data_IF_152287588393
#
_entry.id   IF_152287588393
#
_cell.length_a   1.000
_cell.length_b   1.000
_cell.length_c   1.000
_cell.angle_alpha   90.00
_cell.angle_beta   90.00
_cell.angle_gamma   90.00
#
_symmetry.space_group_name_H-M   'P 1'
#
loop_
_entity.id
_entity.type
_entity.pdbx_description
1 polymer ?
#
# COMPACT_ATOMS: atom_id res chain seq x y z
N UNK A 1 11.77 -22.79 9.63
CA UNK A 1 10.78 -21.38 9.58
C UNK A 1 9.67 -21.58 8.27
N UNK A 2 8.56 -20.73 8.49
CA UNK A 2 7.72 -20.70 6.92
C UNK A 2 7.89 -19.64 6.48
N UNK A 3 7.55 -19.03 5.94
CA UNK A 3 7.19 -17.63 4.74
C UNK A 3 6.66 -16.83 5.88
N UNK A 4 6.80 -15.14 6.07
CA UNK A 4 6.66 -14.42 6.70
C UNK A 4 5.02 -14.19 6.63
N UNK A 5 4.07 -14.46 6.99
CA UNK A 5 2.51 -14.16 7.12
C UNK A 5 2.03 -12.17 7.73
N UNK A 6 1.94 -11.46 7.26
CA UNK A 6 1.29 -10.18 7.92
C UNK A 6 -0.17 -10.41 8.95
N UNK A 7 -0.22 -11.64 9.18
CA UNK A 7 -1.90 -11.96 10.14
C UNK A 7 -1.49 -10.78 11.39
N UNK A 8 -0.55 -11.28 12.22
CA UNK A 8 -0.82 -10.42 12.95
C UNK A 8 -0.36 -8.87 13.45
N UNK A 9 0.21 -7.91 12.20
CA UNK A 9 0.02 -6.83 11.83
C UNK A 9 -1.12 -6.17 11.22
N UNK A 10 -1.81 -7.09 10.42
CA UNK A 10 -3.29 -7.06 9.90
C UNK A 10 -4.16 -6.70 11.08
N UNK A 11 -4.31 -7.81 12.07
CA UNK A 11 -5.00 -8.13 13.21
C UNK A 11 -4.77 -6.25 14.22
N UNK A 12 -3.88 -6.29 14.47
CA UNK A 12 -3.37 -5.45 14.97
C UNK A 12 -4.05 -3.30 14.41
N UNK A 13 -3.78 -3.81 12.92
CA UNK A 13 -4.23 -2.34 12.44
C UNK A 13 -5.79 -2.39 12.32
N UNK A 14 -6.71 -3.33 11.97
CA UNK A 14 -7.53 -3.48 12.48
C UNK A 14 -8.63 -3.06 13.10
N UNK A 15 -8.08 -3.31 14.76
CA UNK A 15 -8.22 -2.17 16.09
C UNK A 15 -8.34 -1.55 15.96
N UNK A 16 -6.96 -0.62 15.47
CA UNK A 16 -6.92 0.83 15.47
C UNK A 16 -7.30 1.54 14.66
N UNK A 17 -7.40 0.98 13.42
CA UNK A 17 -8.12 1.32 12.06
C UNK A 17 -10.11 1.31 12.85
N UNK A 18 -10.16 0.87 13.34
CA UNK A 18 -11.44 1.04 13.86
C UNK A 18 -12.04 2.50 14.79
N UNK A 19 -10.86 1.99 16.02
CA UNK A 19 -11.19 3.79 16.66
C UNK A 19 -11.28 4.74 15.97
N UNK A 20 -9.87 4.82 14.75
CA UNK A 20 -10.08 6.03 14.05
C UNK A 20 -11.75 6.51 13.16
N UNK A 21 -12.09 5.18 12.47
CA UNK A 21 -13.23 5.35 11.79
C UNK A 21 -14.36 5.53 12.82
N UNK A 22 -14.58 5.59 14.38
CA UNK A 22 -15.61 6.54 14.49
C UNK A 22 -15.53 7.90 14.80
N UNK A 23 -13.92 8.43 14.67
CA UNK A 23 -14.04 9.59 14.82
C UNK A 23 -14.19 10.12 13.36
N UNK A 24 -13.71 9.62 11.98
CA UNK A 24 -13.85 9.88 10.93
C UNK A 24 -15.13 9.79 10.13
N UNK A 25 -16.31 9.10 10.58
CA UNK A 25 -17.55 8.51 10.91
C UNK A 25 -18.65 9.74 11.46
N UNK A 26 -18.18 10.64 12.85
CA UNK A 26 -18.85 11.92 13.12
C UNK A 26 -18.35 12.53 12.16
N UNK A 27 -17.33 13.06 11.33
CA UNK A 27 -17.28 13.79 10.38
C UNK A 27 -17.65 13.78 9.10
N UNK A 28 -17.72 12.60 8.79
CA UNK A 28 -18.36 12.20 7.52
C UNK A 28 -20.05 12.52 7.92
N UNK A 29 -20.98 12.56 9.12
CA UNK A 29 -21.99 12.89 9.27
C UNK A 29 -22.42 14.21 9.47
N UNK A 30 -21.18 15.23 10.17
CA UNK A 30 -21.14 16.64 9.99
C UNK A 30 -21.23 17.40 8.87
N UNK A 31 -20.78 16.15 7.37
CA UNK A 31 -21.17 16.74 6.41
C UNK A 31 -21.96 16.49 5.59
N UNK A 32 -23.79 17.16 5.19
CA UNK A 32 -23.97 17.00 4.33
C UNK A 32 -23.69 16.17 2.54
N UNK A 33 -22.86 17.33 2.66
CA UNK A 33 -22.72 17.08 0.69
C UNK A 33 -21.88 15.82 0.97
N UNK A 34 -21.09 14.94 1.64
CA UNK A 34 -20.74 13.58 1.60
C UNK A 34 -21.49 12.40 2.38
N UNK A 35 -21.56 10.92 0.96
CA UNK A 35 -22.47 10.29 0.94
C UNK A 35 -21.91 8.97 1.89
N UNK A 36 -20.68 8.65 1.85
CA UNK A 36 -19.99 7.43 2.41
C UNK A 36 -18.70 8.01 2.50
N UNK A 37 -17.70 6.78 3.35
CA UNK A 37 -15.94 7.28 3.56
C UNK A 37 -15.17 7.07 1.90
N UNK A 38 -15.82 5.88 1.55
CA UNK A 38 -14.97 5.37 0.49
C UNK A 38 -15.48 5.12 -1.01
N UNK A 39 -15.40 6.34 -2.01
CA UNK A 39 -16.17 5.64 -3.76
C UNK A 39 -15.14 4.20 -4.35
N UNK A 40 -15.50 3.50 -4.26
CA UNK A 40 -14.31 2.01 -5.26
C UNK A 40 -15.26 2.23 -7.09
N UNK A 41 -14.76 2.67 -7.89
CA UNK A 41 -14.67 2.84 -9.59
C UNK A 41 -14.23 1.56 -9.97
N UNK A 42 -15.10 0.77 -10.68
CA UNK A 42 -14.79 -0.48 -10.89
C UNK A 42 -15.46 0.00 -12.66
N UNK A 43 -14.66 -0.25 -13.89
CA UNK A 43 -14.79 -0.09 -15.28
C UNK A 43 -14.99 -1.10 -16.11
N UNK A 44 -16.41 -1.91 -16.81
CA UNK A 44 -16.05 -3.22 -17.03
C UNK A 44 -16.76 -4.34 -16.05
N UNK A 45 -16.13 -5.61 -16.61
CA UNK A 45 -16.38 -6.80 -15.17
C UNK A 45 -15.30 -7.33 -15.27
N UNK A 46 -14.11 -7.22 -14.68
CA UNK A 46 -12.87 -8.03 -14.84
C UNK A 46 -13.25 -8.79 -13.68
N UNK A 47 -13.13 -10.05 -13.93
CA UNK A 47 -13.52 -11.53 -12.61
C UNK A 47 -12.26 -10.90 -11.26
N UNK A 48 -11.48 -10.80 -11.32
CA UNK A 48 -10.41 -10.47 -10.91
C UNK A 48 -10.25 -9.36 -9.71
N UNK A 49 -11.18 -8.31 -10.76
CA UNK A 49 -11.42 -7.16 -10.09
C UNK A 49 -12.55 -7.00 -9.24
N UNK A 50 -13.85 -7.58 -9.45
CA UNK A 50 -14.81 -8.34 -8.62
C UNK A 50 -14.18 -8.81 -7.16
N UNK A 51 -13.16 -9.83 -7.46
CA UNK A 51 -12.94 -10.22 -6.23
C UNK A 51 -12.17 -9.09 -5.19
N UNK A 52 -11.65 -8.41 -5.79
CA UNK A 52 -10.69 -7.47 -4.75
C UNK A 52 -11.59 -6.48 -4.37
N UNK A 53 -12.54 -6.02 -5.16
CA UNK A 53 -13.52 -4.58 -4.59
C UNK A 53 -14.40 -5.50 -3.82
N UNK A 54 -14.85 -6.87 -3.60
CA UNK A 54 -15.83 -7.16 -2.25
C UNK A 54 -14.72 -7.64 -1.16
N UNK A 55 -13.46 -7.43 -1.34
CA UNK A 55 -12.81 -7.71 -0.65
C UNK A 55 -12.33 -6.51 0.51
N UNK A 56 -12.45 -5.73 -0.29
CA UNK A 56 -12.22 -4.26 -0.01
C UNK A 56 -13.40 -3.28 0.65
N UNK A 57 -14.62 -4.23 0.05
CA UNK A 57 -15.88 -3.33 0.62
C UNK A 57 -16.36 -4.10 1.94
N UNK A 58 -15.90 -5.93 1.81
CA UNK A 58 -16.07 -6.56 3.30
C UNK A 58 -15.38 -5.99 4.50
N UNK A 59 -14.07 -5.73 3.99
CA UNK A 59 -13.04 -5.17 4.99
C UNK A 59 -13.72 -3.81 5.43
N UNK A 60 -13.67 -2.57 4.62
CA UNK A 60 -14.38 -1.24 4.93
C UNK A 60 -15.79 -1.82 6.21
N UNK A 61 -16.20 -2.30 5.89
CA UNK A 61 -18.01 -2.82 6.85
C UNK A 61 -17.17 -3.24 8.05
N UNK A 62 -15.93 -4.21 7.89
CA UNK A 62 -16.01 -4.71 9.14
C UNK A 62 -15.09 -4.03 9.94
N UNK A 63 -14.63 -2.70 9.76
CA UNK A 63 -13.88 -2.03 10.21
C UNK A 63 -15.01 -0.47 10.88
N UNK A 64 -16.19 -0.40 10.19
CA UNK A 64 -16.99 0.40 10.44
C UNK A 64 -16.99 1.28 9.63
N UNK A 65 -16.16 1.11 8.22
CA UNK A 65 -16.05 2.11 7.07
C UNK A 65 -17.57 1.80 6.15
N UNK A 66 -17.79 3.25 5.15
CA UNK A 66 -18.74 2.41 4.53
C UNK A 66 -17.98 2.99 3.42
N UNK A 67 -18.35 2.02 2.39
CA UNK A 67 -17.40 2.01 1.01
C UNK A 67 -18.88 1.56 0.26
N UNK A 68 -19.03 2.72 -1.48
CA UNK A 68 -19.73 2.34 -2.12
C UNK A 68 -19.11 2.04 -3.22
N UNK A 69 -19.45 0.71 -3.91
CA UNK A 69 -18.83 0.28 -5.45
C UNK A 69 -19.54 1.15 -6.70
N UNK A 70 -19.40 1.71 -7.63
CA UNK A 70 -19.37 2.33 -8.76
C UNK A 70 -19.01 1.55 -10.04
N UNK A 71 -20.09 0.65 -10.75
CA UNK A 71 -19.65 -0.42 -11.85
C UNK A 71 -20.17 0.32 -12.87
N UNK A 72 -19.51 0.51 -13.92
CA UNK A 72 -19.46 1.55 -15.25
C UNK A 72 -19.12 0.78 -16.55
N UNK A 73 -19.99 0.75 -17.27
CA UNK A 73 -19.88 -0.28 -18.79
C UNK A 73 -18.59 -0.01 -19.33
N UNK A 74 -18.28 -1.06 -19.85
CA UNK A 74 -17.13 -1.57 -20.48
C UNK A 74 -16.44 -0.55 -21.70
N UNK A 75 -17.55 -0.32 -21.91
CA UNK A 75 -17.37 0.75 -23.66
C UNK A 75 -17.66 2.23 -23.14
N UNK A 76 -17.58 2.58 -21.90
CA UNK A 76 -17.51 3.64 -21.47
C UNK A 76 -16.74 4.83 -22.11
N UNK A 77 -17.06 5.86 -22.20
CA UNK A 77 -15.76 6.95 -23.22
C UNK A 77 -14.89 7.52 -21.92
N UNK A 78 -13.61 7.99 -22.34
CA UNK A 78 -12.35 8.76 -21.38
C UNK A 78 -13.25 9.62 -20.91
N UNK A 79 -14.18 10.72 -21.25
CA UNK A 79 -14.44 11.78 -21.20
C UNK A 79 -15.54 11.75 -20.54
N UNK A 80 -16.39 10.47 -20.36
CA UNK A 80 -17.47 10.23 -19.25
C UNK A 80 -16.87 9.72 -18.17
N UNK A 81 -15.52 9.12 -17.99
CA UNK A 81 -15.26 8.05 -16.80
C UNK A 81 -14.23 9.28 -15.76
N UNK A 82 -14.12 10.55 -16.85
CA UNK A 82 -13.27 11.36 -16.39
C UNK A 82 -14.26 12.47 -15.45
N UNK A 83 -15.25 12.87 -16.04
CA UNK A 83 -16.44 13.08 -15.75
C UNK A 83 -16.98 12.90 -14.51
N UNK A 84 -17.16 11.51 -14.12
CA UNK A 84 -17.83 10.69 -13.18
C UNK A 84 -16.87 11.05 -12.10
N UNK A 85 -15.32 10.77 -12.17
CA UNK A 85 -14.57 10.92 -11.10
C UNK A 85 -14.79 12.31 -10.38
N UNK A 86 -14.44 13.43 -10.95
CA UNK A 86 -14.38 14.95 -11.08
C UNK A 86 -15.86 14.64 -10.00
N UNK A 87 -16.89 14.23 -10.25
CA UNK A 87 -18.41 14.48 -9.66
C UNK A 87 -18.36 13.41 -8.02
N UNK A 88 -17.57 12.14 -8.65
CA UNK A 88 -17.14 11.78 -7.15
C UNK A 88 -16.28 12.84 -6.30
N UNK A 89 -15.47 13.87 -6.44
CA UNK A 89 -14.88 14.43 -5.41
C UNK A 89 -15.74 15.37 -4.59
N UNK A 90 -16.56 15.49 -5.19
CA UNK A 90 -17.75 16.12 -4.45
C UNK A 90 -18.61 15.79 -3.35
N UNK A 91 -18.88 14.22 -3.63
CA UNK A 91 -19.80 13.30 -2.83
C UNK A 91 -18.73 12.55 -1.76
N UNK A 92 -17.69 11.93 -2.18
CA UNK A 92 -17.06 11.67 -1.42
C UNK A 92 -15.63 11.76 -0.81
N UNK A 93 -15.04 11.41 0.37
CA UNK A 93 -13.97 11.99 0.80
C UNK A 93 -12.93 11.11 0.64
N UNK A 94 -13.25 10.03 -0.05
CA UNK A 94 -11.72 9.18 -0.84
C UNK A 94 -12.57 8.33 -1.37
N UNK A 95 -11.57 8.28 -2.78
CA UNK A 95 -12.00 7.28 -4.15
C UNK A 95 -10.64 6.75 -4.46
N UNK A 96 -11.01 5.56 -5.11
CA UNK A 96 -10.11 4.57 -5.90
C UNK A 96 -10.73 4.24 -6.87
N UNK A 97 -9.59 3.99 -8.14
CA UNK A 97 -10.15 3.72 -9.53
C UNK A 97 -9.49 2.19 -9.45
N UNK A 98 -10.19 1.16 -9.85
CA UNK A 98 -9.84 -0.55 -9.53
C UNK A 98 -9.18 -0.24 -10.64
N UNK A 99 -7.91 -0.64 -11.25
CA UNK A 99 -7.26 -1.50 -12.55
C UNK A 99 -7.53 -2.82 -12.37
N UNK A 100 -7.48 -3.57 -13.47
CA UNK A 100 -7.26 -2.90 -14.52
C UNK A 100 -8.31 -2.19 -15.48
N UNK A 101 -8.21 -0.67 -16.13
CA UNK A 101 -9.23 -0.61 -16.76
C UNK A 101 -9.56 -1.25 -18.67
N UNK A 102 -10.11 -1.08 -19.22
CA UNK A 102 -10.35 -1.33 -20.32
C UNK A 102 -9.10 -0.90 -21.58
N UNK A 103 -8.88 -1.65 -22.45
CA UNK A 103 -7.63 -1.20 -23.43
C UNK A 103 -7.64 0.59 -23.95
N UNK A 104 -9.11 1.17 -24.08
CA UNK A 104 -9.47 1.97 -24.89
C UNK A 104 -9.42 3.32 -23.92
N UNK A 105 -9.34 3.12 -23.05
CA UNK A 105 -9.17 3.52 -21.39
C UNK A 105 -7.87 4.31 -21.16
N UNK A 106 -7.35 5.65 -20.93
CA UNK A 106 -6.01 5.53 -20.32
C UNK A 106 -5.79 5.84 -18.55
N UNK A 107 -5.42 5.01 -17.79
CA UNK A 107 -5.62 5.23 -16.56
C UNK A 107 -4.90 6.04 -15.74
N UNK A 108 -3.33 6.36 -16.19
CA UNK A 108 -2.98 7.96 -15.73
C UNK A 108 -3.83 9.06 -15.99
N UNK A 109 -4.31 9.14 -17.09
CA UNK A 109 -5.06 10.02 -17.13
C UNK A 109 -6.72 10.36 -16.67
N UNK A 110 -7.36 9.46 -16.41
CA UNK A 110 -8.49 8.93 -15.33
C UNK A 110 -8.22 9.12 -14.25
N UNK A 111 -6.80 8.88 -13.25
CA UNK A 111 -6.31 9.24 -12.05
C UNK A 111 -6.01 10.59 -12.02
N UNK A 112 -5.80 11.64 -12.76
CA UNK A 112 -5.17 13.20 -12.67
C UNK A 112 -7.30 13.80 -12.46
N UNK A 113 -8.11 12.79 -12.44
CA UNK A 113 -9.81 13.24 -12.19
C UNK A 113 -9.93 13.39 -10.86
N UNK A 114 -9.11 12.16 -9.96
CA UNK A 114 -9.45 12.64 -8.40
C UNK A 114 -8.40 13.09 -8.00
N UNK A 115 -9.33 14.46 -7.55
CA UNK A 115 -8.26 15.62 -6.36
C UNK A 115 -7.44 14.91 -5.53
N UNK A 116 -5.86 14.64 -5.53
CA UNK A 116 -4.74 14.97 -4.72
C UNK A 116 -5.23 14.43 -3.33
N UNK A 117 -6.64 15.18 -2.69
CA UNK A 117 -6.59 15.17 -1.53
C UNK A 117 -7.96 14.00 -1.51
N UNK A 118 -8.09 13.62 -2.27
CA UNK A 118 -9.38 12.91 -2.19
C UNK A 118 -8.97 11.16 -3.33
N UNK A 119 -7.31 11.07 -3.39
CA UNK A 119 -7.11 9.76 -3.85
C UNK A 119 -6.40 8.84 -2.80
N UNK A 120 -7.31 8.29 -2.60
CA UNK A 120 -7.03 6.89 -1.27
C UNK A 120 -6.24 6.16 -2.00
N UNK A 121 -6.05 5.91 -2.94
CA UNK A 121 -4.50 4.43 -3.46
C UNK A 121 -3.46 5.70 -4.07
N UNK A 122 -2.95 6.65 -4.06
CA UNK A 122 -2.15 7.82 -3.29
C UNK A 122 -1.49 7.81 -5.15
N UNK A 123 -2.18 7.42 -6.21
CA UNK A 123 -1.82 6.91 -7.40
C UNK A 123 -1.63 8.50 -8.56
N UNK A 124 -2.56 9.52 -7.59
CA UNK A 124 -2.71 10.90 -8.66
C UNK A 124 -1.12 11.49 -8.39
N UNK A 125 -0.45 11.99 -9.94
CA UNK A 125 0.87 12.33 -9.91
C UNK A 125 1.07 13.53 -8.92
N UNK A 126 0.53 14.00 -8.43
CA UNK A 126 0.69 15.23 -7.94
C UNK A 126 1.36 14.69 -6.28
N UNK A 127 0.75 13.56 -6.24
CA UNK A 127 1.21 12.71 -4.81
C UNK A 127 1.98 11.89 -4.88
N UNK A 128 2.40 11.50 -6.30
CA UNK A 128 3.34 10.68 -6.72
C UNK A 128 4.62 11.81 -6.46
N UNK A 129 4.38 12.75 -7.39
CA UNK A 129 5.81 13.49 -7.26
C UNK A 129 5.90 14.61 -6.28
N UNK A 130 5.21 14.50 -5.20
CA UNK A 130 5.35 14.63 -4.08
C UNK A 130 6.55 13.82 -3.14
N UNK A 131 6.35 12.55 -3.21
CA UNK A 131 7.81 11.65 -2.74
C UNK A 131 8.60 12.03 -3.16
N UNK A 132 8.99 13.15 -3.98
CA UNK A 132 10.24 13.33 -4.60
C UNK A 132 10.59 14.82 -4.07
N UNK A 133 9.86 15.87 -3.99
CA UNK A 133 9.38 17.25 -3.35
C UNK A 133 9.48 17.76 -2.55
N UNK A 134 8.77 17.01 -1.64
CA UNK A 134 8.28 16.94 -0.11
C UNK A 134 8.05 15.44 0.90
N UNK A 135 9.32 14.69 0.89
CA UNK A 135 9.60 13.49 1.42
C UNK A 135 8.95 13.28 2.34
N UNK A 136 8.75 14.37 3.41
CA UNK A 136 8.70 14.39 4.75
C UNK A 136 7.36 15.06 4.55
N UNK A 137 6.42 15.61 3.61
CA UNK A 137 5.31 15.68 3.49
C UNK A 137 4.11 15.28 3.99
N UNK A 138 2.91 15.65 3.88
CA UNK A 138 1.22 14.89 4.19
C UNK A 138 0.53 14.82 3.26
N UNK A 139 0.37 13.78 2.31
CA UNK A 139 -0.10 13.65 1.14
C UNK A 139 -0.57 11.91 1.05
N UNK A 140 -1.50 11.78 0.12
CA UNK A 140 -2.02 9.98 0.24
C UNK A 140 -0.52 9.48 -0.60
N UNK A 141 -0.45 7.97 -0.17
CA UNK A 141 0.75 7.44 -0.74
C UNK A 141 0.39 6.28 -1.17
N UNK A 142 1.11 6.04 -2.37
CA UNK A 142 0.51 4.66 -2.79
C UNK A 142 0.70 3.43 -1.68
N UNK A 143 -0.52 3.08 -1.55
CA UNK A 143 -1.42 1.84 -0.45
C UNK A 143 -0.08 0.89 -0.37
N UNK A 144 0.01 -0.02 -1.78
CA UNK A 144 1.26 -1.18 -1.81
C UNK A 144 2.76 -0.91 -0.60
N UNK A 145 2.72 -0.17 -1.36
CA UNK A 145 4.21 0.61 -0.90
C UNK A 145 4.49 1.44 0.64
N UNK A 146 3.15 1.46 1.11
CA UNK A 146 2.99 2.15 2.43
C UNK A 146 3.63 0.71 3.65
N UNK A 147 2.78 -0.17 2.83
CA UNK A 147 2.58 -1.33 3.57
C UNK A 147 3.24 -2.26 3.19
N UNK A 148 4.57 -2.30 2.32
CA UNK A 148 5.72 -3.23 2.35
C UNK A 148 6.60 -1.86 3.77
N UNK A 149 6.75 -0.89 3.50
CA UNK A 149 7.20 -0.34 4.14
C UNK A 149 7.01 -0.68 5.81
N UNK A 150 6.02 -0.72 5.88
CA UNK A 150 5.57 -0.67 7.30
C UNK A 150 5.79 -2.30 7.79
N UNK A 151 5.62 -3.47 6.85
CA UNK A 151 6.04 -4.95 6.91
C UNK A 151 7.50 -4.93 7.32
N UNK A 152 8.34 -3.82 6.48
CA UNK A 152 9.92 -3.88 6.54
C UNK A 152 10.12 -3.44 8.19
N UNK A 153 9.58 -2.71 9.02
CA UNK A 153 10.14 -2.27 10.23
C UNK A 153 9.73 -3.40 11.12
N UNK A 154 8.49 -4.00 10.82
CA UNK A 154 7.91 -5.22 11.73
C UNK A 154 8.90 -6.30 11.32
N UNK A 155 9.67 -6.85 10.34
CA UNK A 155 9.71 -7.67 9.80
C UNK A 155 11.85 -7.86 10.28
N UNK A 156 12.11 -6.37 10.08
CA UNK A 156 13.46 -5.94 11.12
C UNK A 156 13.40 -5.97 12.11
N UNK A 157 12.36 -5.41 13.47
CA UNK A 157 12.27 -5.61 14.24
C UNK A 157 12.59 -4.01 14.95
N UNK A 158 12.33 -2.87 14.09
CA UNK A 158 12.94 -1.19 13.80
C UNK A 158 11.75 -0.93 14.32
N UNK A 159 11.95 0.45 14.74
CA UNK A 159 11.08 2.06 15.38
C UNK A 159 10.77 2.93 13.93
N UNK A 160 11.49 2.14 13.21
CA UNK A 160 11.40 3.74 11.95
C UNK A 160 11.27 2.38 10.45
N UNK A 161 10.79 3.17 9.48
CA UNK A 161 11.81 2.56 8.17
C UNK A 161 13.36 3.17 8.26
N UNK A 162 13.13 4.36 8.42
CA UNK A 162 14.79 4.60 8.43
C UNK A 162 15.51 3.85 9.37
N UNK A 163 15.12 3.45 10.72
CA UNK A 163 16.12 2.58 11.35
C UNK A 163 16.32 1.03 10.69
N UNK A 164 15.29 0.89 9.86
CA UNK A 164 15.19 -0.39 9.00
C UNK A 164 15.82 -0.64 8.19
N UNK A 165 16.09 0.78 7.30
CA UNK A 165 16.82 0.60 5.94
C UNK A 165 18.12 1.76 5.73
N UNK A 166 18.55 2.59 6.63
CA UNK A 166 19.19 3.03 6.93
C UNK A 166 20.74 2.35 5.94
N UNK A 167 21.28 2.74 5.46
CA UNK A 167 22.55 2.31 5.09
C UNK A 167 22.41 0.92 4.09
N UNK A 168 21.38 0.68 4.29
CA UNK A 168 20.94 -0.91 2.87
C UNK A 168 20.82 -0.95 1.62
N UNK A 169 21.58 -1.64 1.33
CA UNK A 169 21.40 -1.98 -0.33
C UNK A 169 20.24 -3.04 -0.62
N UNK A 170 19.01 -2.01 -1.17
CA UNK A 170 17.84 -2.46 -1.83
C UNK A 170 17.41 -2.55 -2.93
N UNK A 171 17.30 -3.28 -3.40
CA UNK A 171 16.86 -3.78 -5.00
C UNK A 171 15.64 -4.07 -4.79
N UNK A 172 14.70 -2.96 -6.10
CA UNK A 172 13.82 -2.73 -6.78
C UNK A 172 13.20 -4.15 -7.83
N UNK A 173 12.61 -4.48 -8.01
CA UNK A 173 12.76 -5.45 -8.97
C UNK A 173 10.80 -4.97 -9.50
N UNK A 174 10.96 -4.10 -10.62
CA UNK A 174 10.12 -3.28 -11.26
C UNK A 174 9.86 -1.88 -10.99
N UNK A 175 9.30 -1.34 -12.23
CA UNK A 175 9.18 0.04 -11.85
C UNK A 175 7.61 0.86 -12.34
N UNK A 176 6.75 0.39 -11.93
CA UNK A 176 5.40 0.57 -12.23
C UNK A 176 5.12 1.72 -11.36
N UNK A 177 4.37 2.57 -11.53
CA UNK A 177 4.00 3.82 -10.70
C UNK A 177 3.11 3.09 -9.51
N UNK A 178 2.75 2.05 -9.52
CA UNK A 178 1.75 1.80 -8.49
C UNK A 178 2.26 1.00 -7.47
N UNK A 179 3.73 0.56 -7.47
CA UNK A 179 4.37 -0.34 -6.24
C UNK A 179 5.71 0.47 -6.57
N UNK A 180 6.59 0.05 -7.85
CA UNK A 180 7.86 0.14 -7.71
C UNK A 180 8.78 1.30 -7.68
N UNK A 181 8.07 2.19 -8.25
CA UNK A 181 9.04 3.72 -8.50
C UNK A 181 8.58 3.85 -6.78
N UNK A 182 7.09 3.99 -6.49
CA UNK A 182 6.70 4.56 -4.92
C UNK A 182 7.92 3.74 -3.76
N UNK A 183 7.87 2.68 -3.92
CA UNK A 183 8.39 2.02 -2.86
C UNK A 183 10.07 2.47 -3.25
N UNK A 184 10.60 2.64 -4.33
CA UNK A 184 11.89 2.96 -4.03
C UNK A 184 12.19 4.34 -3.66
N UNK A 185 11.22 5.07 -4.13
CA UNK A 185 11.63 6.84 -3.51
C UNK A 185 11.20 6.55 -1.97
N UNK A 186 9.98 5.71 -1.72
CA UNK A 186 10.40 5.88 0.35
C UNK A 186 11.08 5.44 0.78
N UNK A 187 11.82 4.20 0.47
CA UNK A 187 13.01 3.71 0.94
C UNK A 187 14.64 4.52 0.58
N UNK A 188 14.55 5.36 -0.30
CA UNK A 188 15.80 6.18 -0.67
C UNK A 188 15.59 7.35 0.32
N UNK A 189 14.20 7.81 0.36
CA UNK A 189 13.43 8.97 1.65
C UNK A 189 14.30 8.39 2.61
N UNK A 190 14.58 7.07 3.32
CA UNK A 190 14.98 6.62 4.46
C UNK A 190 16.05 5.96 4.37
N UNK A 191 17.07 6.80 3.28
CA UNK A 191 18.36 6.53 3.72
C UNK A 191 19.01 5.27 3.20
N UNK A 192 17.96 4.41 2.73
CA UNK A 192 18.00 2.85 1.89
C UNK A 192 19.49 3.72 0.61
N UNK A 193 20.27 2.99 0.19
CA UNK A 193 20.85 2.74 -1.74
C UNK A 193 19.64 1.99 -2.32
N UNK A 194 19.15 2.17 -2.73
CA UNK A 194 18.05 1.55 -4.19
C UNK A 194 19.15 1.41 -5.49
N UNK A 195 18.75 0.56 -5.58
CA UNK A 195 18.76 -0.11 -7.56
C UNK A 195 17.28 -0.65 -8.01
N UNK A 196 16.82 0.12 -9.02
CA UNK A 196 15.67 -0.13 -9.41
C UNK A 196 16.36 -0.95 -10.81
N UNK A 197 15.36 -2.56 -10.73
CA UNK A 197 15.70 -3.24 -12.15
C UNK A 197 14.11 -3.40 -12.53
N UNK A 198 14.39 -3.21 -13.90
CA UNK A 198 13.20 -3.90 -14.80
C UNK A 198 13.45 -4.55 -16.23
N UNK A 199 12.50 -4.41 -17.18
CA UNK A 199 12.71 -5.26 -18.10
C UNK A 199 13.70 -4.77 -19.16
N UNK A 200 14.33 -3.87 -19.24
CA UNK A 200 15.42 -3.57 -20.35
C UNK A 200 16.26 -3.15 -19.66
N UNK A 201 16.60 -4.16 -18.20
CA UNK A 201 17.84 -4.00 -17.10
C UNK A 201 18.83 -5.17 -17.72
N UNK A 202 20.04 -5.48 -18.12
CA UNK A 202 20.68 -6.86 -18.17
C UNK A 202 20.23 -7.92 -17.23
N UNK A 203 20.74 -9.25 -17.43
CA UNK A 203 20.03 -10.40 -16.70
C UNK A 203 20.59 -10.17 -15.36
N UNK A 204 19.63 -10.60 -14.47
CA UNK A 204 20.34 -10.57 -13.11
C UNK A 204 20.81 -11.60 -13.31
N UNK A 205 22.09 -11.76 -12.41
CA UNK A 205 23.14 -13.10 -12.10
C UNK A 205 22.74 -13.66 -10.28
N UNK A 206 22.51 -14.64 -9.67
CA UNK A 206 23.29 -14.55 -8.39
C UNK A 206 24.38 -14.05 -7.63
N UNK A 207 24.98 -13.31 -8.70
CA UNK A 207 26.19 -12.73 -7.76
C UNK A 207 25.96 -11.32 -7.34
N UNK A 208 24.90 -10.65 -8.72
CA UNK A 208 24.24 -9.51 -8.68
C UNK A 208 23.39 -9.53 -7.43
N UNK A 209 22.27 -10.47 -7.60
CA UNK A 209 21.08 -10.80 -6.18
C UNK A 209 22.08 -10.75 -4.82
N UNK A 210 23.08 -11.06 -4.72
CA UNK A 210 23.95 -11.36 -3.52
C UNK A 210 24.07 -9.87 -2.77
N UNK A 211 24.62 -8.97 -4.14
CA UNK A 211 24.92 -7.55 -3.07
C UNK A 211 24.01 -6.95 -2.13
N UNK A 212 22.61 -7.54 -2.29
CA UNK A 212 21.43 -6.71 -1.81
C UNK A 212 21.21 -7.18 -0.17
N UNK A 213 21.10 -6.41 0.78
CA UNK A 213 20.16 -6.94 1.85
C UNK A 213 18.67 -7.28 1.66
N UNK A 214 18.20 -5.82 1.22
CA UNK A 214 16.98 -6.11 0.40
C UNK A 214 15.96 -6.40 -0.67
N UNK A 215 15.29 -7.52 -0.71
CA UNK A 215 14.91 -7.70 -2.44
C UNK A 215 13.43 -7.28 -2.87
N UNK A 216 12.90 -6.17 -2.97
CA UNK A 216 11.11 -6.10 -3.19
C UNK A 216 11.16 -6.74 -4.64
N UNK A 217 10.36 -7.77 -4.76
CA UNK A 217 10.07 -8.71 -6.23
C UNK A 217 8.75 -8.16 -7.14
N UNK A 218 8.50 -7.21 -7.35
CA UNK A 218 7.29 -6.39 -8.37
C UNK A 218 7.49 -6.42 -9.54
N UNK A 219 8.25 -7.16 -10.21
CA UNK A 219 8.02 -7.50 -11.57
C UNK A 219 6.80 -7.74 -12.19
N UNK A 220 6.43 -8.83 -11.49
CA UNK A 220 5.05 -9.64 -11.78
C UNK A 220 5.44 -10.44 -12.70
N UNK A 221 6.65 -11.37 -12.64
CA UNK A 221 6.82 -12.40 -13.91
C UNK A 221 7.24 -13.53 -12.57
N UNK A 222 6.26 -14.73 -12.64
CA UNK A 222 6.26 -15.74 -12.30
C UNK A 222 8.09 -16.40 -11.55
N UNK A 223 8.28 -16.45 -10.95
CA UNK A 223 9.72 -17.02 -10.31
C UNK A 223 10.81 -16.64 -10.96
N UNK A 224 10.58 -15.15 -10.72
CA UNK A 224 11.75 -14.46 -11.35
C UNK A 224 12.75 -14.26 -10.50
N UNK A 225 12.64 -15.04 -9.34
CA UNK A 225 14.05 -14.49 -8.41
C UNK A 225 14.27 -16.07 -7.68
N UNK A 226 15.30 -17.23 -7.28
CA UNK A 226 14.97 -18.03 -6.30
C UNK A 226 16.14 -18.16 -5.66
N UNK A 227 15.33 -18.33 -4.01
CA UNK A 227 15.93 -18.28 -3.11
C UNK A 227 17.42 -18.67 -3.09
N UNK A 228 17.74 -20.01 -3.74
CA UNK A 228 19.40 -20.02 -3.30
C UNK A 228 20.48 -19.48 -4.14
N UNK A 229 19.84 -18.34 -4.98
CA UNK A 229 20.73 -17.11 -5.66
C UNK A 229 21.01 -16.27 -4.46
N UNK A 230 20.30 -16.19 -3.24
CA UNK A 230 20.51 -15.23 -2.23
C UNK A 230 21.80 -15.15 -1.29
N UNK A 231 22.02 -13.92 -0.74
CA UNK A 231 22.90 -14.24 0.48
C UNK A 231 22.38 -14.61 1.79
N UNK A 232 22.84 -15.19 2.64
CA UNK A 232 22.32 -15.54 3.72
C UNK A 232 21.56 -13.87 4.52
N UNK A 233 20.56 -13.82 5.35
CA UNK A 233 20.05 -12.42 5.66
C UNK A 233 19.44 -12.08 5.05
N UNK A 234 19.16 -11.74 3.81
CA UNK A 234 18.55 -11.03 2.92
C UNK A 234 17.20 -10.98 3.02
N UNK A 235 16.17 -9.95 3.23
CA UNK A 235 14.70 -10.06 3.38
C UNK A 235 14.21 -9.81 1.78
N UNK A 236 13.24 -10.24 1.60
CA UNK A 236 12.76 -10.37 0.28
C UNK A 236 10.90 -10.02 0.49
N UNK A 237 10.90 -9.31 0.10
CA UNK A 237 9.19 -8.69 0.15
C UNK A 237 8.84 -9.56 -1.37
N UNK A 238 8.07 -10.46 -1.57
CA UNK A 238 7.22 -10.63 -2.78
C UNK A 238 6.04 -10.06 -2.95
N UNK A 239 5.62 -9.25 -4.21
CA UNK A 239 4.81 -8.84 -3.84
C UNK A 239 4.00 -9.39 -5.39
N UNK A 240 4.94 -9.90 -6.10
CA UNK A 240 4.10 -10.91 -7.50
C UNK A 240 2.95 -11.78 -6.34
N UNK A 241 1.77 -12.02 -7.81
CA UNK A 241 0.78 -12.43 -7.35
C UNK A 241 0.18 -13.14 -8.66
N UNK A 242 -0.01 -14.36 -8.95
CA UNK A 242 -0.03 -15.27 -10.12
C UNK A 242 -0.92 -16.63 -10.21
N UNK A 243 -1.88 -16.62 -10.83
CA UNK A 243 -2.73 -17.71 -10.60
C UNK A 243 -2.05 -18.64 -11.23
N UNK A 244 -1.85 -19.97 -10.46
CA UNK A 244 -1.48 -21.05 -11.00
C UNK A 244 -2.36 -22.19 -10.97
N UNK A 245 -2.82 -23.46 -12.12
CA UNK A 245 -3.54 -23.94 -12.15
C UNK A 245 -3.30 -25.24 -10.91
N UNK A 246 -4.37 -25.36 -10.32
CA UNK A 246 -3.95 -26.73 -9.05
C UNK A 246 -5.30 -27.10 -9.00
N UNK A 247 -5.49 -28.54 -9.43
CA UNK A 247 -6.61 -29.18 -9.60
C UNK A 247 -7.39 -29.91 -8.50
N UNK A 248 -6.30 -29.78 -7.36
CA UNK A 248 -6.17 -30.39 -5.69
C UNK A 248 -6.87 -29.06 -4.75
N UNK A 249 -7.25 -27.78 -5.41
CA UNK A 249 -7.90 -27.02 -4.66
C UNK A 249 -9.15 -26.46 -5.51
N UNK A 250 -10.27 -26.34 -4.28
CA UNK A 250 -11.71 -26.31 -4.66
C UNK A 250 -11.89 -25.22 -5.93
N UNK A 251 -10.82 -23.90 -5.59
CA UNK A 251 -10.75 -22.99 -6.45
C UNK A 251 -10.41 -23.18 -7.73
N UNK A 252 -10.27 -24.36 -8.15
CA UNK A 252 -9.21 -24.50 -9.24
C UNK A 252 -7.87 -24.07 -9.54
N UNK A 253 -7.26 -23.04 -8.68
CA UNK A 253 -5.81 -22.66 -8.89
C UNK A 253 -5.16 -22.59 -7.09
N UNK A 254 -3.61 -22.64 -7.11
CA UNK A 254 -3.15 -21.66 -5.99
C UNK A 254 -2.48 -20.28 -6.49
N UNK A 255 -2.40 -19.26 -5.88
CA UNK A 255 -1.41 -18.01 -5.62
C UNK A 255 0.22 -18.56 -5.70
N UNK A 256 0.82 -17.99 -6.03
CA UNK A 256 2.35 -17.93 -6.18
C UNK A 256 2.63 -16.48 -6.15
N UNK A 257 4.19 -16.29 -5.98
CA UNK A 257 5.00 -14.56 -6.26
C UNK A 257 5.73 -14.91 -7.58
N UNK A 258 6.45 -14.00 -7.45
CA UNK A 258 7.45 -13.68 -8.00
C UNK A 258 8.94 -14.63 -7.57
N UNK A 259 8.84 -15.05 -6.16
CA UNK A 259 9.75 -15.95 -5.50
C UNK A 259 9.62 -17.18 -5.67
N UNK A 260 10.44 -18.07 -6.24
CA UNK A 260 10.56 -19.66 -5.79
C UNK A 260 11.68 -19.55 -4.84
N UNK A 261 10.45 -20.67 -3.92
CA UNK A 261 11.56 -21.67 -3.10
C UNK A 261 12.35 -22.33 -3.67
N UNK A 262 13.48 -22.38 -3.98
CA UNK A 262 14.60 -23.33 -4.21
C UNK A 262 14.33 -24.92 -3.02
N UNK A 263 14.68 -24.36 -1.94
CA UNK A 263 14.78 -25.38 -0.54
C UNK A 263 13.96 -25.13 0.33
N UNK A 264 13.17 -25.83 0.69
CA UNK A 264 12.80 -25.37 2.22
C UNK A 264 13.05 -25.00 3.56
N UNK A 265 14.19 -25.38 3.06
CA UNK A 265 15.83 -25.01 4.53
C UNK A 265 16.29 -23.34 3.96
N UNK A 266 16.30 -22.44 2.89
CA UNK A 266 16.32 -21.42 2.45
C UNK A 266 15.46 -20.14 3.69
N UNK A 267 14.55 -20.74 4.01
CA UNK A 267 13.54 -19.78 4.95
C UNK A 267 14.28 -20.19 6.39
N UNK A 268 15.42 -20.87 6.90
CA UNK A 268 16.45 -20.60 7.65
C UNK A 268 17.09 -19.74 7.93
N UNK A 269 18.22 -19.19 6.73
CA UNK A 269 18.54 -18.10 6.40
C UNK A 269 17.86 -16.96 5.77
N UNK A 270 16.56 -16.86 5.39
CA UNK A 270 15.96 -15.94 4.10
C UNK A 270 14.83 -15.39 5.27
N UNK A 271 14.59 -14.23 5.59
CA UNK A 271 13.24 -13.69 5.61
C UNK A 271 12.25 -13.45 3.94
N UNK A 272 11.81 -14.11 3.91
CA UNK A 272 10.72 -14.21 2.51
C UNK A 272 9.12 -14.35 2.93
N UNK A 273 8.45 -13.15 2.29
CA UNK A 273 6.89 -12.82 2.34
C UNK A 273 6.09 -14.01 1.66
N UNK A 274 4.79 -14.29 2.17
CA UNK A 274 3.98 -15.11 2.01
C UNK A 274 3.42 -14.40 0.60
N UNK A 275 3.10 -15.60 -0.23
CA UNK A 275 2.33 -15.20 -1.06
C UNK A 275 1.39 -16.37 -1.23
N UNK A 276 -0.19 -16.54 -0.99
CA UNK A 276 -0.76 -15.47 -0.53
C UNK A 276 -0.60 -15.00 0.90
N UNK A 277 -0.91 -13.79 1.44
CA UNK A 277 -1.31 -13.56 2.98
C UNK A 277 0.12 -12.75 3.60
N UNK A 278 0.75 -12.27 2.48
CA UNK A 278 2.05 -11.74 2.47
C UNK A 278 1.54 -9.40 2.47
N UNK A 279 1.82 -9.60 1.37
CA UNK A 279 1.51 -7.95 0.84
C UNK A 279 0.21 -7.32 1.07
N UNK A 280 -0.84 -7.95 0.07
CA UNK A 280 -1.79 -8.13 -0.15
C UNK A 280 -3.03 -7.54 0.72
N UNK A 281 -2.67 -8.10 1.91
CA UNK A 281 -3.60 -7.87 2.78
C UNK A 281 -3.30 -6.51 3.78
N UNK A 282 -2.44 -6.31 3.21
CA UNK A 282 -1.49 -4.87 4.17
C UNK A 282 -2.17 -3.62 2.97
N UNK A 283 -2.01 -4.27 1.83
CA UNK A 283 -2.50 -3.22 0.90
C UNK A 283 -3.73 -2.45 0.85
N UNK A 284 -4.50 -3.76 1.97
CA UNK A 284 -6.44 -3.28 1.56
C UNK A 284 -6.16 -2.05 3.88
N UNK A 285 -5.28 -2.93 4.33
CA UNK A 285 -5.21 -1.81 5.35
C UNK A 285 -4.66 -0.58 5.03
N UNK A 286 -3.64 -0.08 4.11
CA UNK A 286 -3.07 1.25 3.77
C UNK A 286 -4.57 2.03 3.29
N UNK A 287 -5.65 1.39 2.52
CA UNK A 287 -6.54 1.52 1.97
C UNK A 287 -7.24 2.12 2.76
N UNK A 288 -7.99 1.49 3.99
CA UNK A 288 -8.59 1.67 4.44
C UNK A 288 -8.14 2.92 5.88
N UNK A 289 -7.06 3.40 5.96
CA UNK A 289 -6.01 3.75 6.45
C UNK A 289 -6.39 4.97 5.71
N UNK A 290 -6.32 5.44 4.73
CA UNK A 290 -6.17 6.59 4.06
C UNK A 290 -7.20 6.99 4.15
N UNK A 291 -8.60 6.32 3.42
CA UNK A 291 -9.82 6.70 3.48
C UNK A 291 -10.70 6.90 4.78
N UNK A 292 -10.28 6.80 6.04
CA UNK A 292 -10.09 7.48 7.39
C UNK A 292 -9.34 9.02 7.63
N UNK A 293 -8.63 8.97 7.19
CA UNK A 293 -7.48 10.19 7.05
C UNK A 293 -8.04 10.99 6.36
N UNK A 294 -8.63 11.01 4.82
CA UNK A 294 -9.31 11.45 3.93
C UNK A 294 -10.44 12.19 4.27
N UNK A 295 -11.20 10.82 5.02
CA UNK A 295 -12.47 11.57 5.32
C UNK A 295 -12.68 12.54 6.61
N UNK A 296 -11.73 12.61 7.09
CA UNK A 296 -11.52 13.53 8.68
C UNK A 296 -10.72 14.74 7.77
N UNK A 297 -9.97 14.98 6.77
CA UNK A 297 -9.86 15.76 6.15
C UNK A 297 -10.90 16.79 5.50
N UNK A 298 -11.48 15.84 4.51
CA UNK A 298 -12.14 16.16 3.82
C UNK A 298 -13.75 16.98 4.39
N UNK A 299 -14.04 16.43 5.61
CA UNK A 299 -15.38 16.40 6.23
C UNK A 299 -15.31 17.43 7.18
N UNK A 300 -14.04 17.85 7.86
CA UNK A 300 -13.53 18.70 8.46
C UNK A 300 -13.37 20.14 8.05
N UNK A 301 -14.45 21.12 8.28
CA UNK A 301 -14.21 22.29 7.89
C UNK A 301 -12.41 23.27 8.62
N UNK A 302 -12.31 23.06 9.98
CA UNK A 302 -11.13 23.28 10.76
C UNK A 302 -9.66 22.84 10.17
N UNK A 303 -9.91 21.12 9.05
CA UNK A 303 -9.02 20.53 8.61
C UNK A 303 -8.57 21.31 7.56
N UNK A 304 -7.26 22.26 7.24
CA UNK A 304 -6.83 22.52 6.03
C UNK A 304 -5.76 21.92 5.55
N UNK A 305 -5.31 20.91 6.51
CA UNK A 305 -4.13 19.96 5.72
C UNK A 305 -4.26 18.98 5.99
N UNK A 306 -4.16 17.87 4.79
CA UNK A 306 -3.94 16.17 5.37
C UNK A 306 -3.16 15.72 6.40
N UNK A 307 -3.98 15.56 7.61
CA UNK A 307 -3.18 14.82 8.78
C UNK A 307 -3.57 13.77 8.55
N UNK A 308 -2.67 12.36 8.68
CA UNK A 308 -2.97 11.24 9.33
C UNK A 308 -2.96 10.95 10.74
N UNK A 309 -4.03 11.77 11.09
CA UNK A 309 -4.16 11.51 12.60
C UNK A 309 -4.73 10.45 13.29
N UNK A 310 -5.35 9.61 12.56
CA UNK A 310 -5.41 8.25 12.37
C UNK A 310 -4.46 7.53 12.27
N UNK A 311 -3.54 7.65 11.56
CA UNK A 311 -1.51 6.97 11.17
C UNK A 311 -0.93 7.07 12.31
N UNK A 312 -1.58 8.88 12.88
CA UNK A 312 -0.34 9.18 14.18
C UNK A 312 -1.41 8.67 15.38
N UNK A 313 -2.40 8.60 15.55
CA UNK A 313 -3.17 7.68 17.06
C UNK A 313 -2.91 6.60 16.89
N UNK A 314 -2.68 5.58 15.75
CA UNK A 314 -2.06 4.19 15.47
C UNK A 314 -0.78 3.94 15.88
N UNK A 315 0.13 4.71 15.38
CA UNK A 315 1.51 4.99 15.57
C UNK A 315 1.61 5.00 17.16
N UNK A 316 1.17 5.61 17.68
CA UNK A 316 0.83 6.06 19.00
C UNK A 316 0.76 4.55 19.83
N UNK A 317 -0.30 3.94 19.50
CA UNK A 317 -0.92 3.18 20.17
C UNK A 317 -0.37 2.30 20.22
N UNK A 318 0.76 1.76 18.85
CA UNK A 318 1.41 0.63 18.83
C UNK A 318 2.57 0.79 19.03
N UNK A 319 2.81 1.81 19.98
CA UNK A 319 4.74 2.53 20.43
C UNK A 319 3.88 2.01 21.36
N UNK A 320 2.51 2.10 22.40
CA UNK A 320 1.95 2.15 23.52
C UNK A 320 2.22 0.44 24.05
N UNK A 321 1.80 -0.24 23.08
CA UNK A 321 1.96 -1.40 23.42
C UNK A 321 3.05 -2.59 23.05
N UNK A 322 4.20 -1.67 22.74
CA UNK A 322 5.30 -2.37 22.21
C UNK A 322 6.20 -2.17 23.49
N UNK A 323 6.87 -3.38 23.42
CA UNK A 323 7.57 -3.48 24.68
C UNK A 323 9.09 -3.01 24.99
N UNK A 324 9.79 -2.66 23.25
CA UNK A 324 10.80 -1.69 23.03
C UNK A 324 10.92 -0.29 23.41
N UNK A 325 11.63 0.27 23.62
CA UNK A 325 12.05 1.77 23.61
C UNK A 325 12.24 1.99 22.39
N UNK A 326 12.77 1.54 21.37
CA UNK A 326 12.63 1.92 20.00
C UNK A 326 11.86 2.37 19.08
N UNK A 327 10.57 1.62 20.04
CA UNK A 327 8.74 1.74 18.97
C UNK A 327 8.23 2.72 19.81
N UNK A 328 8.64 2.92 20.69
CA UNK A 328 8.19 3.89 21.60
C UNK A 328 8.93 5.41 21.11
N UNK A 329 10.11 5.40 21.05
CA UNK A 329 10.52 6.65 19.81
C UNK A 329 10.74 6.74 19.10
N UNK A 330 10.08 6.16 18.16
CA UNK A 330 9.94 6.60 16.95
C UNK A 330 8.50 6.80 16.75
N UNK A 331 7.12 6.34 17.28
CA UNK A 331 6.16 7.24 17.76
C UNK A 331 5.96 8.15 18.00
N UNK A 332 7.00 8.78 19.07
CA UNK A 332 7.07 10.09 19.34
C UNK A 332 7.44 10.88 18.78
N UNK A 333 8.73 10.73 17.91
CA UNK A 333 9.68 11.20 17.03
C UNK A 333 8.49 11.96 15.60
N UNK A 334 7.51 11.21 15.01
CA UNK A 334 6.44 10.90 14.28
C UNK A 334 5.55 12.27 14.84
N UNK A 335 5.04 11.75 15.96
CA UNK A 335 4.27 12.85 16.88
C UNK A 335 4.75 14.47 16.72
N UNK A 336 5.84 14.49 16.70
CA UNK A 336 6.71 15.43 17.48
C UNK A 336 6.88 16.60 15.71
N UNK A 337 7.29 15.80 14.66
CA UNK A 337 7.07 15.96 13.42
C UNK A 337 6.34 16.21 12.94
N UNK A 338 5.22 16.09 13.07
CA UNK A 338 3.56 16.15 12.41
C UNK A 338 3.17 17.51 13.77
N UNK A 339 3.87 17.35 14.69
CA UNK A 339 3.43 18.97 15.28
C UNK A 339 4.42 19.93 15.17
N UNK A 340 5.47 19.75 14.15
CA UNK A 340 6.01 21.02 13.73
C UNK A 340 5.82 21.52 12.48
N UNK A 341 5.37 20.70 12.03
CA UNK A 341 4.42 20.88 10.52
C UNK A 341 3.19 21.62 10.75
N UNK A 342 2.87 21.48 11.66
CA UNK A 342 1.31 22.19 11.84
C UNK A 342 1.51 23.76 12.51
N UNK A 343 2.82 24.22 13.13
CA UNK A 343 3.01 25.24 12.96
C UNK A 343 3.85 25.73 12.37
N UNK A 344 3.67 26.08 11.41
CA UNK A 344 4.88 26.67 10.17
C UNK A 344 3.51 26.89 8.99
#
# INVERSE_FOLDING_TARGET
MGKLKSANLVAQLDQQIKQAAESANKSLAADPRMIANLAIVEVGADPASRVYIKQKLTKAQALGLTAVPFYLPADISQAKLNSVLDQLNTMFPAIILQAPLPKHLDFEQAVTHIDPQHDADGLNPINQASLLSDPHGQYPVACTPQGICLWLTQILHTASLEDAVDGKRVLVIGRSSLVGMPVALLLQNANATVTVWHSHSPQLTAADLQQYDIIIAAAGQHHMIKTSDLADGTVVIDVGIHAIPDNAKKSGHRLEGDVEISDPADLNRLDVTAVPGGVGPLTVEMLMLQAVALTELNCNPDQSVYQPTATLKMLQAAADTASSAAVKKFAQDQIDRTKEVTKR
#
